data_IF_042175373656
#
_entry.id   IF_042175373656
#
_cell.length_a   1.000
_cell.length_b   1.000
_cell.length_c   1.000
_cell.angle_alpha   90.00
_cell.angle_beta   90.00
_cell.angle_gamma   90.00
#
_symmetry.space_group_name_H-M   'P 1'
#
loop_
_entity.id
_entity.type
_entity.pdbx_description
1 polymer ?
#
# COMPACT_ATOMS: atom_id res chain seq x y z
N UNK A 1 1.99 -9.41 17.06
CA UNK A 1 2.76 -10.25 17.25
C UNK A 1 4.12 -10.40 16.96
N UNK A 2 4.90 -10.73 17.51
CA UNK A 2 6.56 -10.30 17.24
C UNK A 2 6.54 -11.01 16.03
N UNK A 3 7.80 -10.62 15.00
CA UNK A 3 7.56 -11.56 13.99
C UNK A 3 8.41 -12.51 13.83
N UNK A 4 9.57 -12.76 15.00
CA UNK A 4 9.67 -14.46 15.04
C UNK A 4 8.90 -15.33 15.53
N UNK A 5 7.26 -15.07 15.88
CA UNK A 5 6.62 -15.69 16.44
C UNK A 5 5.30 -16.26 15.49
N UNK A 6 5.52 -14.83 14.68
CA UNK A 6 4.59 -15.52 13.14
C UNK A 6 4.63 -17.28 12.73
N UNK A 7 5.79 -17.66 12.52
CA UNK A 7 6.20 -19.30 11.99
C UNK A 7 5.16 -20.06 12.84
N UNK A 8 5.49 -19.77 14.13
CA UNK A 8 4.91 -20.61 14.84
C UNK A 8 3.47 -20.78 14.56
N UNK A 9 2.94 -19.53 14.52
CA UNK A 9 1.54 -19.16 14.63
C UNK A 9 0.78 -19.75 13.03
N UNK A 10 1.43 -19.21 12.11
CA UNK A 10 1.04 -19.90 10.87
C UNK A 10 2.21 -20.18 10.07
N UNK A 11 1.85 -21.44 9.84
CA UNK A 11 3.17 -22.14 8.64
C UNK A 11 3.37 -21.77 7.05
N UNK A 12 2.44 -20.56 6.70
CA UNK A 12 2.85 -20.47 6.04
C UNK A 12 3.43 -19.30 6.18
N UNK A 13 4.04 -18.40 6.89
CA UNK A 13 5.01 -17.35 6.95
C UNK A 13 6.49 -18.04 6.78
N UNK A 14 6.82 -19.34 7.64
CA UNK A 14 7.47 -20.13 7.42
C UNK A 14 8.70 -19.52 6.11
N UNK A 15 8.19 -19.90 5.04
CA UNK A 15 8.93 -19.37 3.43
C UNK A 15 9.34 -18.47 3.55
N UNK A 16 8.63 -17.29 3.94
CA UNK A 16 8.83 -15.85 3.84
C UNK A 16 9.61 -15.25 4.96
N UNK A 17 9.48 -15.87 6.15
CA UNK A 17 10.82 -15.67 7.39
C UNK A 17 11.69 -16.08 6.81
N UNK A 18 11.88 -17.31 6.34
CA UNK A 18 13.26 -17.94 5.57
C UNK A 18 14.15 -17.07 4.97
N UNK A 19 13.59 -16.29 4.09
CA UNK A 19 14.22 -15.24 2.99
C UNK A 19 15.27 -14.29 4.30
N UNK A 20 15.00 -14.24 5.80
CA UNK A 20 15.68 -13.18 6.47
C UNK A 20 17.04 -13.61 6.94
N UNK A 21 16.95 -15.46 6.52
CA UNK A 21 17.96 -16.25 7.64
C UNK A 21 19.05 -15.89 6.89
N UNK A 22 20.74 -16.52 7.08
CA UNK A 22 21.59 -17.10 6.05
C UNK A 22 21.00 -17.79 5.18
N UNK A 23 21.69 -18.19 3.79
CA UNK A 23 21.53 -19.03 2.80
C UNK A 23 21.27 -19.96 3.26
N UNK A 24 20.71 -21.60 3.20
CA UNK A 24 20.83 -22.62 3.39
C UNK A 24 22.56 -23.20 2.87
N UNK A 25 23.08 -23.78 2.99
CA UNK A 25 24.04 -24.79 2.91
C UNK A 25 23.41 -26.12 1.73
N UNK A 26 24.38 -26.38 0.85
CA UNK A 26 23.44 -27.79 -0.39
C UNK A 26 23.65 -28.86 0.56
N UNK A 27 22.96 -29.28 0.58
CA UNK A 27 22.36 -30.45 1.39
C UNK A 27 21.63 -30.35 2.78
N UNK A 28 22.00 -29.35 3.54
CA UNK A 28 21.35 -29.28 5.04
C UNK A 28 19.67 -29.27 4.72
N UNK A 29 19.34 -30.17 5.78
CA UNK A 29 17.74 -30.36 5.97
C UNK A 29 17.36 -29.15 6.45
N UNK A 30 15.83 -28.96 6.35
CA UNK A 30 15.54 -27.41 5.92
C UNK A 30 15.02 -27.41 7.62
N UNK A 31 14.49 -28.30 8.48
CA UNK A 31 14.53 -28.05 9.93
C UNK A 31 15.95 -27.89 10.79
N UNK A 32 17.12 -28.21 10.83
CA UNK A 32 18.02 -28.36 11.17
C UNK A 32 18.72 -26.96 10.74
N UNK A 33 18.75 -26.09 9.72
CA UNK A 33 18.55 -25.24 8.70
C UNK A 33 18.32 -23.76 9.89
N UNK A 34 17.04 -24.00 9.76
CA UNK A 34 16.24 -23.08 10.85
C UNK A 34 16.31 -22.91 12.12
N UNK A 35 16.99 -24.12 12.71
CA UNK A 35 17.46 -23.99 14.50
C UNK A 35 19.00 -23.38 14.14
N UNK A 36 19.41 -23.68 13.15
CA UNK A 36 21.37 -22.82 13.14
C UNK A 36 21.14 -21.84 12.84
N UNK A 37 20.49 -21.21 11.78
CA UNK A 37 20.24 -19.99 11.45
C UNK A 37 19.18 -19.31 11.48
N UNK A 38 19.89 -18.31 12.45
CA UNK A 38 18.83 -17.34 13.49
C UNK A 38 18.11 -16.09 12.08
N UNK A 39 17.15 -15.39 12.36
CA UNK A 39 16.86 -14.30 11.93
C UNK A 39 17.68 -13.05 11.77
N UNK A 40 18.12 -12.79 10.62
CA UNK A 40 19.44 -11.83 10.82
C UNK A 40 18.19 -10.08 10.87
N UNK A 41 19.58 -9.30 11.87
CA UNK A 41 18.55 -7.92 11.83
C UNK A 41 18.50 -7.39 10.72
N UNK A 42 17.07 -6.62 11.12
CA UNK A 42 16.60 -5.78 9.78
C UNK A 42 17.51 -4.59 9.76
N UNK A 43 17.43 -3.82 9.31
CA UNK A 43 18.00 -2.32 9.04
C UNK A 43 16.73 -2.11 8.03
N UNK A 44 16.67 -0.60 7.88
CA UNK A 44 16.02 0.21 7.30
C UNK A 44 16.67 1.39 6.77
N UNK A 45 17.90 1.59 6.93
CA UNK A 45 18.95 2.47 6.26
C UNK A 45 20.11 2.02 5.31
N UNK A 46 21.09 2.26 4.42
CA UNK A 46 21.90 1.90 4.25
C UNK A 46 22.91 1.63 5.21
N UNK A 47 23.53 0.48 5.63
CA UNK A 47 24.60 0.32 6.21
C UNK A 47 25.95 0.81 5.36
N UNK A 48 25.52 1.06 3.86
CA UNK A 48 26.99 1.52 3.27
C UNK A 48 27.99 0.61 2.86
N UNK A 49 27.97 -0.76 3.32
CA UNK A 49 28.41 -2.03 3.15
C UNK A 49 27.68 -3.32 3.18
N UNK A 50 27.68 -3.71 2.17
CA UNK A 50 27.01 -4.96 1.54
C UNK A 50 27.47 -6.10 3.08
N UNK A 51 26.89 -6.51 3.80
CA UNK A 51 27.67 -7.53 4.78
C UNK A 51 26.12 -8.61 4.60
N UNK A 52 26.79 -9.51 4.87
CA UNK A 52 25.44 -10.60 5.10
C UNK A 52 24.78 -10.87 6.61
N UNK A 53 25.20 -9.57 7.26
CA UNK A 53 25.35 -9.49 8.86
C UNK A 53 23.70 -9.18 9.00
N UNK A 54 23.38 -8.24 8.17
CA UNK A 54 22.23 -7.74 8.15
C UNK A 54 21.14 -7.68 7.19
N UNK A 55 19.92 -7.42 7.60
CA UNK A 55 18.97 -7.55 5.93
C UNK A 55 18.35 -5.78 6.08
N UNK A 56 19.09 -5.19 4.53
CA UNK A 56 18.17 -4.34 4.07
C UNK A 56 16.61 -4.41 4.06
N UNK A 57 15.72 -3.74 4.72
CA UNK A 57 14.21 -3.51 4.84
C UNK A 57 13.96 -2.73 3.26
N UNK A 58 13.98 -3.49 2.34
CA UNK A 58 12.76 -2.18 1.05
C UNK A 58 11.70 -3.25 0.50
N UNK A 59 11.32 -2.32 0.10
CA UNK A 59 10.02 -2.54 -0.40
C UNK A 59 9.73 -3.88 -1.23
N UNK A 60 10.69 -4.10 -2.26
CA UNK A 60 10.41 -5.51 -2.84
C UNK A 60 10.92 -6.47 -2.35
N UNK A 61 11.51 -6.28 -0.77
CA UNK A 61 11.65 -7.46 -0.20
C UNK A 61 10.10 -8.05 0.29
N UNK A 62 10.52 -9.65 0.14
CA UNK A 62 9.25 -10.88 0.29
C UNK A 62 8.09 -10.50 1.60
N UNK A 63 9.53 -10.41 2.64
CA UNK A 63 8.28 -10.01 4.12
C UNK A 63 7.43 -8.83 3.80
N UNK A 64 8.29 -7.65 3.52
CA UNK A 64 7.01 -6.22 2.99
C UNK A 64 6.60 -6.58 2.27
N UNK A 65 6.54 -7.01 1.08
CA UNK A 65 5.40 -7.60 0.02
C UNK A 65 4.23 -8.41 0.49
N UNK A 66 4.65 -9.10 1.14
CA UNK A 66 3.88 -10.07 1.80
C UNK A 66 2.89 -9.36 3.15
N UNK A 67 3.51 -8.77 4.13
CA UNK A 67 2.94 -7.72 4.56
C UNK A 67 2.15 -6.77 4.06
N UNK A 68 2.57 -5.99 2.81
CA UNK A 68 1.90 -5.06 2.25
C UNK A 68 0.51 -5.77 1.35
N UNK A 69 0.97 -7.37 1.09
CA UNK A 69 -0.34 -8.10 0.18
C UNK A 69 -1.25 -8.31 0.83
N UNK A 70 -1.39 -8.43 2.73
CA UNK A 70 -2.38 -8.83 3.36
C UNK A 70 -3.07 -7.08 3.85
N UNK A 71 -2.63 -6.01 3.59
CA UNK A 71 -3.29 -4.68 3.80
C UNK A 71 -4.01 -4.96 2.11
N UNK A 72 -3.57 -5.45 0.91
CA UNK A 72 -4.43 -5.51 0.18
C UNK A 72 -5.34 -5.87 -0.47
N UNK A 73 -5.28 -7.36 0.33
CA UNK A 73 -5.72 -8.87 -0.27
C UNK A 73 -7.27 -8.68 0.78
N UNK A 74 -6.84 -8.36 2.18
CA UNK A 74 -7.61 -9.15 3.58
C UNK A 74 -8.66 -7.86 3.77
N UNK A 75 -7.93 -6.62 3.79
CA UNK A 75 -8.52 -5.35 4.13
C UNK A 75 -9.94 -4.89 3.74
N UNK A 76 -10.80 -5.88 3.13
CA UNK A 76 -11.82 -5.36 2.50
C UNK A 76 -13.28 -6.65 3.25
N UNK A 77 -12.90 -7.90 3.51
CA UNK A 77 -13.47 -8.81 3.95
C UNK A 77 -13.93 -8.53 5.56
N UNK A 78 -12.98 -8.37 6.54
CA UNK A 78 -13.55 -9.14 8.03
C UNK A 78 -13.10 -7.86 8.91
N UNK A 79 -12.94 -6.53 8.27
CA UNK A 79 -12.31 -5.11 9.40
C UNK A 79 -10.97 -5.98 10.20
N UNK A 80 -10.27 -6.58 9.95
CA UNK A 80 -9.60 -7.65 10.34
C UNK A 80 -7.85 -6.77 10.91
N UNK A 81 -8.02 -5.86 9.95
CA UNK A 81 -6.94 -4.22 10.03
C UNK A 81 -7.56 -3.17 10.95
N UNK A 82 -8.90 -3.45 11.32
CA UNK A 82 -8.75 -2.40 12.44
C UNK A 82 -7.98 -2.27 13.12
N UNK A 83 -7.10 -1.21 13.59
CA UNK A 83 -6.33 -1.20 14.74
C UNK A 83 -6.42 0.06 15.34
N UNK A 84 -6.66 -0.20 16.95
CA UNK A 84 -6.21 1.04 17.36
C UNK A 84 -4.39 1.47 17.84
N UNK A 85 -4.00 2.19 17.84
CA UNK A 85 -2.42 2.45 17.43
C UNK A 85 -2.50 3.60 18.89
N UNK A 86 -1.28 3.67 19.89
CA UNK A 86 -1.28 4.51 20.74
C UNK A 86 -0.06 5.47 20.29
N UNK A 87 0.23 6.47 20.27
CA UNK A 87 1.70 7.34 20.22
C UNK A 87 1.53 8.89 21.15
N UNK A 88 2.68 8.60 21.92
CA UNK A 88 3.05 9.92 22.82
C UNK A 88 3.36 11.01 21.23
N UNK A 89 2.72 12.71 21.60
CA UNK A 89 3.06 13.41 21.00
C UNK A 89 4.12 14.19 21.75
N UNK A 90 4.67 15.33 21.02
CA UNK A 90 5.22 16.21 22.14
C UNK A 90 4.51 17.22 22.80
N UNK A 91 2.90 17.25 22.60
CA UNK A 91 2.11 18.37 23.29
C UNK A 91 1.27 18.00 23.83
N UNK A 92 0.71 18.86 24.54
CA UNK A 92 -0.38 18.77 25.89
C UNK A 92 -1.79 18.43 25.57
N UNK A 93 -2.01 18.65 24.53
CA UNK A 93 -3.32 18.22 24.27
C UNK A 93 -3.68 16.56 23.64
N UNK A 94 -3.96 15.79 23.96
CA UNK A 94 -4.73 14.30 23.80
C UNK A 94 -5.82 14.59 22.62
N UNK A 95 -5.08 13.91 21.54
CA UNK A 95 -6.12 13.63 20.46
C UNK A 95 -6.31 12.37 19.67
N UNK A 96 -7.11 12.03 18.93
CA UNK A 96 -7.94 11.09 18.72
C UNK A 96 -7.63 11.10 16.89
N UNK A 97 -6.94 10.24 16.16
CA UNK A 97 -7.48 10.34 14.29
C UNK A 97 -7.92 9.21 14.15
N UNK A 98 -9.06 9.62 13.74
CA UNK A 98 -9.62 8.17 12.72
C UNK A 98 -8.73 8.69 10.99
N UNK A 99 -8.56 7.04 11.11
CA UNK A 99 -7.98 7.30 9.39
C UNK A 99 -8.85 6.20 8.69
N UNK A 100 -9.50 6.78 8.08
CA UNK A 100 -10.40 6.05 6.94
C UNK A 100 -9.46 5.57 5.42
N UNK A 101 -10.25 4.92 4.94
CA UNK A 101 -9.66 4.55 3.72
C UNK A 101 -10.48 4.73 2.53
N UNK A 102 -10.29 5.43 1.79
CA UNK A 102 -11.64 5.45 0.53
C UNK A 102 -10.49 4.46 -0.92
N UNK A 103 -11.33 3.38 -1.44
CA UNK A 103 -11.29 2.59 -2.62
C UNK A 103 -11.88 2.46 -3.45
N UNK A 104 -11.87 3.00 -4.83
CA UNK A 104 -12.88 2.86 -5.86
C UNK A 104 -12.22 1.88 -6.34
N UNK A 105 -13.55 1.58 -7.35
CA UNK A 105 -13.29 0.01 -7.93
C UNK A 105 -14.05 -0.13 -9.66
N UNK A 106 -13.45 -0.39 -10.50
CA UNK A 106 -13.95 -0.24 -11.81
C UNK A 106 -14.65 -1.73 -11.83
N UNK A 107 -14.69 -2.22 -13.26
CA UNK A 107 -15.44 -3.10 -14.22
C UNK A 107 -13.88 -4.47 -13.40
N UNK A 108 -14.42 -5.87 -13.10
CA UNK A 108 -13.75 -6.25 -12.99
C UNK A 108 -12.92 -6.38 -11.64
N UNK A 109 -13.36 -5.58 -10.43
CA UNK A 109 -12.73 -5.14 -9.40
C UNK A 109 -11.12 -4.39 -9.43
N UNK A 110 -11.11 -3.80 -11.03
CA UNK A 110 -9.58 -3.46 -10.84
C UNK A 110 -9.56 -2.22 -9.91
N UNK A 111 -8.87 -2.09 -9.36
CA UNK A 111 -8.70 -0.86 -8.33
C UNK A 111 -8.13 0.20 -8.99
N UNK A 112 -8.90 1.22 -8.91
CA UNK A 112 -8.74 2.68 -9.63
C UNK A 112 -8.37 3.60 -8.83
N UNK A 113 -8.67 4.03 -7.81
CA UNK A 113 -8.06 4.81 -6.93
C UNK A 113 -8.21 4.19 -5.43
N UNK A 114 -7.24 4.86 -4.66
CA UNK A 114 -6.77 4.45 -3.69
C UNK A 114 -7.10 6.13 -2.52
N UNK A 115 -7.13 6.61 -1.21
CA UNK A 115 -6.86 7.81 -0.60
C UNK A 115 -6.83 6.90 0.71
N UNK A 116 -6.08 7.65 1.70
CA UNK A 116 -6.35 7.62 3.20
C UNK A 116 -7.18 9.12 3.89
N UNK A 117 -8.31 9.01 4.43
CA UNK A 117 -8.86 10.00 4.76
C UNK A 117 -8.90 10.48 5.95
N UNK A 118 -8.26 11.52 6.68
CA UNK A 118 -7.62 11.56 7.98
C UNK A 118 -8.95 12.17 8.44
N UNK A 119 -9.51 11.92 10.07
CA UNK A 119 -10.07 12.71 10.37
C UNK A 119 -9.80 12.89 11.72
N UNK A 120 -9.12 14.56 12.79
CA UNK A 120 -8.94 14.72 13.76
C UNK A 120 -9.79 15.50 14.57
N UNK A 121 -9.80 14.93 15.75
CA UNK A 121 -10.43 15.32 16.82
C UNK A 121 -9.62 15.78 18.13
N UNK A 122 -10.07 16.62 19.01
CA UNK A 122 -10.37 16.70 20.32
C UNK A 122 -9.98 15.22 21.03
N UNK A 123 -9.46 15.00 21.61
CA UNK A 123 -9.72 13.74 22.94
C UNK A 123 -9.99 14.49 24.05
N UNK A 124 -11.25 13.56 24.36
CA UNK A 124 -12.04 14.49 26.09
C UNK A 124 -12.45 13.08 27.03
N UNK A 125 -11.73 12.47 27.85
CA UNK A 125 -12.51 11.74 28.52
C UNK A 125 -13.90 11.36 28.46
N UNK A 126 -14.20 9.79 28.51
CA UNK A 126 -15.54 9.44 28.48
C UNK A 126 -16.77 10.42 29.49
N UNK A 127 -16.20 10.40 30.73
CA UNK A 127 -16.47 10.97 32.18
C UNK A 127 -17.01 12.05 31.94
N UNK A 128 -16.25 13.08 31.16
CA UNK A 128 -16.23 14.50 30.77
C UNK A 128 -16.92 15.28 29.48
N UNK A 129 -17.39 14.30 28.78
CA UNK A 129 -18.28 14.20 27.48
C UNK A 129 -19.71 15.43 27.87
N UNK A 130 -19.90 16.22 27.17
CA UNK A 130 -20.53 17.12 26.75
C UNK A 130 -21.79 16.44 25.58
N UNK A 131 -20.96 15.50 24.49
CA UNK A 131 -21.46 14.66 23.61
C UNK A 131 -20.55 14.81 22.89
N UNK A 132 -20.70 14.33 21.32
CA UNK A 132 -20.09 13.15 21.39
C UNK A 132 -18.50 14.05 20.32
N UNK A 133 -17.81 13.21 20.37
CA UNK A 133 -16.21 13.84 19.64
C UNK A 133 -16.34 14.96 18.32
N UNK A 134 -15.99 15.85 18.35
CA UNK A 134 -16.08 16.49 16.63
C UNK A 134 -15.02 16.69 16.42
N UNK A 135 -14.89 16.56 14.44
CA UNK A 135 -13.65 16.74 13.77
C UNK A 135 -13.43 18.30 14.19
N UNK A 136 -11.62 18.00 13.80
CA UNK A 136 -11.25 19.52 13.47
C UNK A 136 -11.46 20.21 12.81
N UNK A 137 -11.30 21.46 12.45
CA UNK A 137 -11.14 21.81 11.15
C UNK A 137 -10.11 21.59 10.39
N UNK A 138 -9.96 21.52 8.84
CA UNK A 138 -8.92 21.37 7.91
C UNK A 138 -7.36 21.57 8.17
N UNK A 139 -7.12 23.06 8.55
CA UNK A 139 -5.92 23.77 9.10
C UNK A 139 -4.87 22.62 10.17
N UNK A 140 -6.26 22.70 11.47
CA UNK A 140 -6.01 22.27 12.71
C UNK A 140 -6.07 20.45 12.81
N UNK A 141 -6.15 19.58 11.51
CA UNK A 141 -6.01 18.45 11.08
C UNK A 141 -5.05 18.30 10.73
N UNK A 142 -4.40 18.93 9.46
CA UNK A 142 -2.89 19.27 8.81
C UNK A 142 -1.84 19.25 10.16
N UNK A 143 -2.02 20.26 11.21
CA UNK A 143 -0.94 20.18 11.74
C UNK A 143 -0.84 19.22 13.09
N UNK A 144 -2.17 18.80 13.13
CA UNK A 144 -2.23 17.28 13.76
C UNK A 144 -1.64 15.90 13.29
N UNK A 145 -1.49 15.77 11.73
CA UNK A 145 -1.20 14.88 10.62
C UNK A 145 0.55 15.01 10.91
N UNK A 146 1.11 16.41 11.31
CA UNK A 146 2.51 16.74 11.17
C UNK A 146 3.11 16.39 12.43
N UNK A 147 2.42 16.54 13.99
CA UNK A 147 2.52 15.91 14.93
C UNK A 147 2.88 14.90 15.18
N UNK A 148 1.39 13.59 14.56
CA UNK A 148 2.04 12.48 14.18
C UNK A 148 2.76 11.80 13.59
N UNK A 149 3.10 12.20 12.16
CA UNK A 149 4.43 12.13 11.81
C UNK A 149 5.85 12.04 12.73
N UNK A 150 5.64 13.62 13.26
CA UNK A 150 6.93 13.70 14.37
C UNK A 150 6.65 12.77 15.33
N UNK A 151 6.16 12.43 15.70
CA UNK A 151 5.69 11.22 16.73
C UNK A 151 6.43 9.88 16.57
N UNK A 152 5.99 9.41 15.08
CA UNK A 152 6.71 8.05 14.32
C UNK A 152 7.68 8.28 14.42
N UNK A 153 8.45 9.57 14.10
CA UNK A 153 9.85 9.72 13.90
C UNK A 153 10.85 9.78 14.68
N UNK A 154 10.38 10.16 15.91
CA UNK A 154 10.77 10.49 17.67
C UNK A 154 10.57 9.17 18.02
N UNK A 155 11.22 8.44 18.27
CA UNK A 155 11.22 6.88 19.39
C UNK A 155 10.93 7.69 20.72
N UNK A 156 9.74 8.00 20.97
CA UNK A 156 8.76 8.79 22.85
C UNK A 156 8.33 7.20 23.34
N UNK A 157 8.36 7.30 24.30
CA UNK A 157 7.74 5.96 25.39
C UNK A 157 6.53 5.92 25.21
N UNK A 158 6.45 4.62 25.01
CA UNK A 158 4.83 3.98 25.24
C UNK A 158 3.82 4.77 26.43
N UNK A 159 2.93 5.52 26.29
CA UNK A 159 2.07 6.07 27.37
C UNK A 159 2.29 4.82 28.91
N UNK A 160 1.92 5.05 29.85
CA UNK A 160 1.48 4.33 31.10
C UNK A 160 0.60 3.45 30.86
N UNK A 161 0.29 2.15 31.55
CA UNK A 161 -0.84 1.03 31.26
C UNK A 161 -1.87 1.62 31.79
N UNK A 162 -2.32 2.67 32.57
CA UNK A 162 -3.27 3.12 33.01
C UNK A 162 -4.03 4.14 31.76
N UNK A 163 -3.24 4.72 31.40
CA UNK A 163 -3.58 5.80 30.29
C UNK A 163 -4.24 4.93 29.37
N UNK A 164 -3.42 3.89 28.96
CA UNK A 164 -3.57 2.82 27.32
C UNK A 164 -5.11 2.33 27.93
N UNK A 165 -5.28 1.80 29.13
CA UNK A 165 -6.57 0.73 29.36
C UNK A 165 -7.39 2.46 29.03
N UNK A 166 -7.70 3.25 29.57
CA UNK A 166 -8.82 4.24 29.19
C UNK A 166 -8.56 4.47 27.63
N UNK A 167 -7.68 4.70 27.25
CA UNK A 167 -8.08 4.65 25.81
C UNK A 167 -8.49 4.30 24.97
N UNK A 168 -8.29 2.72 25.29
CA UNK A 168 -8.45 1.21 24.50
C UNK A 168 -10.37 1.20 25.17
N UNK A 169 -10.70 1.63 26.35
CA UNK A 169 -11.98 1.36 26.61
C UNK A 169 -12.98 2.64 26.29
N UNK A 170 -12.07 3.60 25.56
CA UNK A 170 -13.29 4.88 24.78
C UNK A 170 -13.30 4.51 23.27
N UNK A 171 -12.30 3.85 23.03
CA UNK A 171 -11.50 3.45 21.54
C UNK A 171 -12.70 3.31 20.56
N UNK A 172 -13.78 2.49 21.21
CA UNK A 172 -15.14 1.92 20.43
C UNK A 172 -16.10 3.12 20.11
N UNK A 173 -16.30 4.06 21.12
CA UNK A 173 -17.04 5.13 21.22
C UNK A 173 -16.55 6.21 20.40
N UNK A 174 -15.13 6.31 20.31
CA UNK A 174 -14.48 7.56 19.61
C UNK A 174 -14.94 7.05 17.99
N UNK A 175 -14.34 6.18 17.98
CA UNK A 175 -15.35 5.12 16.44
C UNK A 175 -16.54 6.14 15.71
N UNK A 176 -17.41 5.55 16.83
CA UNK A 176 -18.82 5.79 16.28
C UNK A 176 -19.33 7.28 16.69
N UNK A 177 -18.88 7.64 17.05
CA UNK A 177 -18.85 9.70 17.23
C UNK A 177 -18.12 10.26 16.38
N UNK A 178 -17.48 9.42 15.30
CA UNK A 178 -16.54 10.01 14.45
C UNK A 178 -16.86 9.59 12.71
N UNK A 179 -17.51 8.56 12.73
CA UNK A 179 -17.64 7.70 11.55
C UNK A 179 -18.65 8.09 10.66
N UNK A 180 -19.71 8.89 11.44
CA UNK A 180 -20.51 9.86 10.73
C UNK A 180 -19.93 11.19 9.90
N UNK A 181 -18.79 11.43 10.73
CA UNK A 181 -18.27 12.93 10.12
C UNK A 181 -17.26 12.52 9.09
N UNK A 182 -16.75 11.22 8.99
CA UNK A 182 -15.70 10.95 8.13
C UNK A 182 -16.85 10.56 6.55
N UNK A 183 -17.82 9.98 6.91
CA UNK A 183 -18.32 9.24 5.59
C UNK A 183 -18.86 10.60 4.89
N UNK A 184 -19.28 11.49 4.97
CA UNK A 184 -19.55 12.62 4.03
C UNK A 184 -18.61 13.10 3.11
N UNK A 185 -17.08 13.58 4.41
CA UNK A 185 -15.91 13.78 3.46
C UNK A 185 -15.62 12.95 2.39
N UNK A 186 -15.32 11.54 3.16
CA UNK A 186 -14.98 10.28 2.31
C UNK A 186 -15.80 10.23 0.58
N UNK A 187 -17.47 10.96 0.77
CA UNK A 187 -18.33 10.89 -0.17
C UNK A 187 -18.09 11.96 -1.08
N UNK A 188 -17.43 13.28 -0.55
CA UNK A 188 -16.94 14.40 -1.32
C UNK A 188 -15.82 14.10 -1.97
N UNK A 189 -14.43 13.51 -1.32
CA UNK A 189 -13.45 12.85 -2.36
C UNK A 189 -13.61 12.03 -3.19
N UNK A 190 -14.55 10.76 -3.12
CA UNK A 190 -14.88 9.99 -4.26
C UNK A 190 -15.55 10.80 -5.07
N UNK A 191 -16.84 11.99 -4.88
CA UNK A 191 -16.99 12.40 -6.25
C UNK A 191 -16.04 12.76 -7.06
N UNK A 192 -14.63 13.86 -6.50
CA UNK A 192 -13.84 14.15 -7.01
C UNK A 192 -12.83 13.16 -7.78
N UNK A 193 -12.76 12.38 -6.98
CA UNK A 193 -11.62 11.07 -7.69
C UNK A 193 -12.38 10.45 -8.73
N UNK A 194 -13.49 10.45 -8.90
CA UNK A 194 -14.42 9.69 -10.00
C UNK A 194 -14.51 10.64 -10.97
N UNK A 195 -14.62 11.74 -10.88
CA UNK A 195 -14.47 13.24 -11.77
C UNK A 195 -13.49 12.80 -12.64
N UNK A 196 -12.35 13.11 -11.98
CA UNK A 196 -10.81 12.67 -12.31
C UNK A 196 -10.65 11.63 -12.88
N UNK A 197 -10.95 10.11 -12.89
CA UNK A 197 -11.29 9.33 -13.07
C UNK A 197 -11.87 9.20 -14.80
N UNK A 198 -12.42 9.56 -14.83
CA UNK A 198 -13.84 10.09 -15.92
C UNK A 198 -13.22 10.56 -16.99
N UNK A 199 -12.41 12.03 -16.57
CA UNK A 199 -11.67 12.40 -17.63
C UNK A 199 -10.17 11.72 -18.19
N UNK A 200 -9.43 10.95 -16.77
CA UNK A 200 -8.45 10.32 -17.15
C UNK A 200 -9.22 9.03 -18.32
N UNK A 201 -9.84 8.50 -18.16
CA UNK A 201 -10.64 7.56 -18.98
C UNK A 201 -10.76 8.14 -20.43
N UNK A 202 -11.44 9.47 -20.44
CA UNK A 202 -11.55 9.49 -21.83
C UNK A 202 -9.91 9.80 -22.49
N UNK A 203 -9.37 10.49 -21.59
CA UNK A 203 -7.88 10.66 -22.54
C UNK A 203 -7.42 9.58 -22.84
N UNK A 204 -6.84 8.46 -21.99
CA UNK A 204 -6.44 7.01 -22.44
C UNK A 204 -7.49 6.28 -23.77
N UNK A 205 -8.28 6.77 -23.98
CA UNK A 205 -9.33 5.78 -25.13
C UNK A 205 -8.80 7.18 -26.11
N UNK A 206 -8.73 7.88 -26.03
CA UNK A 206 -8.23 9.39 -27.53
C UNK A 206 -6.86 8.68 -27.39
N UNK A 207 -6.01 8.48 -26.86
CA UNK A 207 -4.26 8.48 -27.04
C UNK A 207 -4.45 6.62 -27.34
N UNK A 208 -4.96 6.12 -27.02
CA UNK A 208 -5.26 4.48 -27.54
C UNK A 208 -5.65 4.23 -28.69
N UNK A 209 -6.67 5.34 -29.10
CA UNK A 209 -7.00 5.46 -30.78
C UNK A 209 -6.30 5.64 -31.48
N UNK A 210 -5.79 6.82 -31.31
CA UNK A 210 -4.38 7.19 -31.85
C UNK A 210 -3.16 6.36 -32.13
N UNK A 211 -2.92 5.92 -31.03
CA UNK A 211 -2.19 4.67 -31.10
C UNK A 211 -2.36 3.88 -32.18
N UNK A 212 -3.25 3.13 -32.22
CA UNK A 212 -3.82 1.70 -32.72
C UNK A 212 -3.81 2.17 -34.30
N UNK A 213 -4.39 3.94 -34.52
CA UNK A 213 -4.58 4.13 -35.74
C UNK A 213 -3.15 4.52 -36.71
N UNK A 214 -2.20 4.92 -36.12
CA UNK A 214 -1.14 4.61 -36.24
C UNK A 214 -0.03 3.32 -36.48
N UNK A 215 -0.22 2.40 -35.60
CA UNK A 215 0.18 1.11 -35.75
C UNK A 215 -0.28 0.74 -37.01
N UNK A 216 -1.71 1.01 -37.05
CA UNK A 216 -2.60 0.39 -38.80
C UNK A 216 -1.80 0.62 -40.02
N UNK A 217 -1.60 2.35 -40.04
CA UNK A 217 -0.86 2.79 -40.98
C UNK A 217 0.51 2.36 -41.65
N UNK A 218 1.37 2.14 -40.01
CA UNK A 218 2.55 1.31 -40.17
C UNK A 218 2.58 0.53 -40.67
N UNK A 219 1.52 -0.76 -40.11
CA UNK A 219 1.59 -1.84 -40.73
C UNK A 219 1.08 -2.19 -42.31
N UNK A 220 -0.22 -1.11 -42.45
CA UNK A 220 -0.34 -1.29 -44.40
C UNK A 220 1.28 -0.98 -45.19
N UNK A 221 1.71 -0.18 -44.40
CA UNK A 221 3.13 0.99 -45.37
C UNK A 221 3.75 -0.51 -45.30
N UNK A 222 4.79 -0.99 -44.24
CA UNK A 222 4.98 -2.06 -44.58
C UNK A 222 4.41 -3.45 -45.07
N UNK A 223 3.88 -3.44 -45.07
CA UNK A 223 3.12 -4.78 -45.73
C UNK A 223 2.82 -3.96 -47.98
N UNK A 224 2.25 -2.87 -47.86
CA UNK A 224 2.88 -2.64 -49.06
C UNK A 224 4.14 -2.40 -49.77
N UNK A 225 5.02 -2.10 -49.25
CA UNK A 225 6.45 -2.50 -49.35
C UNK A 225 7.32 -3.71 -49.72
N UNK A 226 6.86 -4.76 -48.73
CA UNK A 226 6.76 -6.13 -49.02
C UNK A 226 6.03 -6.65 -50.54
N UNK A 227 5.33 -6.07 -50.91
CA UNK A 227 4.54 -6.78 -51.80
C UNK A 227 5.00 -6.28 -53.00
N UNK A 228 5.44 -4.47 -53.22
CA UNK A 228 5.75 -4.45 -54.34
C UNK A 228 7.71 -4.91 -53.81
N UNK A 229 8.30 -5.11 -53.31
CA UNK A 229 9.40 -6.07 -53.27
C UNK A 229 9.65 -7.30 -53.92
N UNK A 230 8.48 -7.63 -53.41
CA UNK A 230 8.26 -9.64 -54.21
C UNK A 230 7.87 -9.17 -55.90
N UNK A 231 7.66 -7.63 -56.32
CA UNK A 231 7.93 -7.46 -57.42
C UNK A 231 9.25 -7.55 -58.44
N UNK A 232 10.23 -7.58 -57.65
CA UNK A 232 11.56 -8.43 -57.79
C UNK A 232 11.45 -9.68 -58.50
N UNK A 233 10.54 -10.31 -59.40
CA UNK A 233 10.93 -11.50 -60.11
C UNK A 233 11.25 -10.80 -61.14
N UNK A 234 12.50 -11.54 -61.43
CA UNK A 234 13.21 -10.79 -62.38
C UNK A 234 12.60 -11.19 -63.48
N UNK A 235 12.92 -10.10 -65.05
CA UNK A 235 12.20 -9.90 -65.93
C UNK A 235 13.04 -10.91 -66.86
N UNK A 236 12.70 -11.65 -66.77
CA UNK A 236 13.52 -13.17 -67.69
C UNK A 236 12.82 -12.86 -69.09
N UNK A 237 14.05 -12.88 -69.67
CA UNK A 237 13.66 -11.70 -71.27
C UNK A 237 12.67 -13.07 -71.71
N UNK A 238 12.07 -13.28 -72.95
CA UNK A 238 11.38 -14.22 -72.98
C UNK A 238 12.19 -15.26 -73.95
N UNK A 239 13.42 -15.28 -74.04
CA UNK A 239 14.07 -16.57 -74.25
C UNK A 239 14.31 -17.61 -73.40
N UNK A 240 14.28 -16.95 -72.55
CA UNK A 240 14.77 -18.19 -70.65
C UNK A 240 12.97 -18.55 -70.15
N UNK A 241 12.53 -18.61 -70.52
CA UNK A 241 11.17 -19.36 -70.02
C UNK A 241 10.56 -20.83 -71.22
N UNK A 242 11.98 -21.33 -71.72
CA UNK A 242 11.87 -22.98 -72.43
C UNK A 242 12.73 -23.74 -71.30
#
# INVERSE_FOLDING_TARGET
>A
PPLDRLAETDASWAATIDTLRPPRKKNQKVAEWRREAPIRPVIFEDAGVLTEENVHLHLDQRVAQRLLARFRSQGFIYHDLSRACLAQAADSIPRVILLGRLSLYGQGAERLHEELVPLAARWTELSQRQGPLKAYARDTEEKTLELLERAFSDSRPTPGEVIQQKLLDAAAKDIDDLLPQLQPRAEELAAIAIEKLKKRGEREEKDLRETLEQQRKRVEEELAKKENDKQLLLGFDEEEKR
#
